data_IF_721818853489
#
_entry.id   IF_721818853489
#
_cell.length_a   1.000
_cell.length_b   1.000
_cell.length_c   1.000
_cell.angle_alpha   90.00
_cell.angle_beta   90.00
_cell.angle_gamma   90.00
#
_symmetry.space_group_name_H-M   'P 1'
#
loop_
_entity.id
_entity.type
_entity.pdbx_description
1 polymer ?
#
# COMPACT_ATOMS: atom_id res chain seq x y z
N UNK A 1 26.81 -58.62 -51.60
CA UNK A 1 26.70 -57.73 -52.73
C UNK A 1 26.62 -56.25 -53.10
N UNK A 2 27.79 -55.88 -53.14
CA UNK A 2 28.19 -55.03 -54.90
C UNK A 2 27.12 -54.17 -55.10
N UNK A 3 27.44 -52.74 -54.98
CA UNK A 3 28.70 -51.87 -55.76
C UNK A 3 28.36 -50.38 -55.87
N UNK A 4 29.04 -49.99 -55.13
CA UNK A 4 30.30 -49.10 -55.78
C UNK A 4 29.88 -48.29 -57.25
N UNK A 5 30.39 -46.70 -57.02
CA UNK A 5 30.65 -45.90 -58.20
C UNK A 5 30.01 -44.85 -58.64
N UNK A 6 29.77 -43.70 -58.87
CA UNK A 6 30.97 -43.11 -59.07
C UNK A 6 30.94 -41.64 -58.86
N UNK A 7 32.41 -41.12 -58.84
CA UNK A 7 32.70 -39.44 -58.52
C UNK A 7 32.60 -38.59 -59.84
N UNK A 8 31.68 -37.64 -59.64
CA UNK A 8 32.68 -36.77 -60.62
C UNK A 8 32.47 -35.25 -60.49
N UNK A 9 33.85 -34.83 -60.69
CA UNK A 9 34.52 -33.16 -60.24
C UNK A 9 33.90 -32.81 -61.76
N UNK A 10 33.42 -31.23 -61.27
CA UNK A 10 33.55 -30.21 -61.71
C UNK A 10 33.31 -28.86 -61.41
N UNK A 11 34.82 -28.19 -62.04
CA UNK A 11 35.59 -26.67 -61.42
C UNK A 11 34.90 -25.49 -61.81
N UNK A 12 34.58 -24.86 -61.14
CA UNK A 12 35.12 -23.08 -61.11
C UNK A 12 33.81 -22.75 -61.72
N UNK A 13 33.80 -21.69 -60.89
CA UNK A 13 33.84 -20.13 -60.96
C UNK A 13 33.69 -19.26 -60.15
N UNK A 14 34.62 -18.66 -59.22
CA UNK A 14 34.61 -17.16 -58.81
C UNK A 14 34.17 -16.07 -59.31
N UNK A 15 32.93 -15.33 -58.98
CA UNK A 15 32.52 -14.18 -58.82
C UNK A 15 32.33 -13.32 -57.54
N UNK A 16 32.85 -12.44 -57.08
CA UNK A 16 33.03 -11.69 -55.94
C UNK A 16 31.56 -10.74 -55.99
N UNK A 17 31.37 -10.55 -54.78
CA UNK A 17 29.84 -9.64 -54.43
C UNK A 17 29.59 -9.15 -53.39
N UNK A 18 30.47 -7.92 -53.20
CA UNK A 18 30.13 -7.24 -51.87
C UNK A 18 29.00 -7.71 -50.68
N UNK A 19 29.59 -8.22 -49.49
CA UNK A 19 28.52 -7.88 -48.26
C UNK A 19 27.72 -6.97 -48.01
N UNK A 20 27.00 -6.28 -47.88
CA UNK A 20 26.18 -5.69 -47.40
C UNK A 20 25.70 -5.84 -45.92
N UNK A 21 26.88 -5.45 -44.37
CA UNK A 21 26.19 -5.96 -43.45
C UNK A 21 24.97 -4.62 -42.59
N UNK A 22 23.81 -4.94 -43.30
CA UNK A 22 23.13 -4.52 -42.64
C UNK A 22 22.71 -4.59 -40.91
N UNK A 23 23.13 -4.03 -39.94
CA UNK A 23 23.33 -4.44 -38.73
C UNK A 23 21.58 -4.24 -38.45
N UNK A 24 20.57 -4.74 -38.37
CA UNK A 24 19.49 -4.21 -37.20
C UNK A 24 19.97 -4.45 -36.17
N UNK A 25 19.63 -2.79 -35.96
CA UNK A 25 19.90 -2.53 -34.10
C UNK A 25 18.19 -2.99 -33.92
N UNK A 26 17.90 -4.06 -33.11
CA UNK A 26 16.94 -4.24 -32.66
C UNK A 26 16.85 -3.58 -31.06
N UNK A 27 16.32 -2.53 -31.50
CA UNK A 27 15.61 -2.05 -30.21
C UNK A 27 14.72 -2.42 -29.20
N UNK A 28 15.81 -3.37 -28.53
CA UNK A 28 14.44 -3.49 -27.22
C UNK A 28 14.08 -2.40 -26.78
N UNK A 29 12.82 -1.95 -27.16
CA UNK A 29 12.20 -1.19 -26.04
C UNK A 29 11.41 -2.19 -24.56
N UNK A 30 12.51 -2.44 -23.50
CA UNK A 30 11.89 -2.66 -22.84
C UNK A 30 10.80 -1.67 -22.49
N UNK A 31 9.71 -2.72 -22.49
CA UNK A 31 8.49 -1.98 -22.11
C UNK A 31 8.29 -2.89 -20.05
N UNK A 32 9.20 -1.78 -19.41
CA UNK A 32 8.64 -2.02 -18.20
C UNK A 32 7.44 -1.83 -17.86
N UNK A 33 6.63 -3.11 -18.38
CA UNK A 33 5.24 -3.64 -17.96
C UNK A 33 5.63 -3.74 -16.35
N UNK A 34 4.63 -2.92 -15.56
CA UNK A 34 4.46 -3.12 -13.93
C UNK A 34 4.05 -4.15 -14.13
N UNK A 35 3.98 -5.63 -13.85
CA UNK A 35 3.39 -6.61 -13.48
C UNK A 35 2.26 -6.52 -12.58
N UNK A 36 0.88 -6.61 -13.35
CA UNK A 36 -0.15 -6.66 -11.73
C UNK A 36 0.19 -7.39 -10.53
N UNK A 37 0.64 -6.85 -9.74
CA UNK A 37 1.36 -8.30 -8.58
C UNK A 37 0.07 -8.18 -8.01
N UNK A 38 -0.28 -9.57 -7.84
CA UNK A 38 -1.24 -10.05 -7.02
C UNK A 38 -0.87 -10.41 -5.61
N UNK A 39 -1.56 -9.37 -4.68
CA UNK A 39 -1.15 -9.24 -3.31
C UNK A 39 -1.40 -10.81 -3.03
N UNK A 40 -0.04 -11.05 -2.15
CA UNK A 40 0.22 -12.11 -2.04
C UNK A 40 -0.10 -12.35 -0.57
N UNK A 41 -0.23 -10.89 0.06
CA UNK A 41 0.25 -10.87 1.59
C UNK A 41 0.78 -9.05 1.71
N UNK A 42 0.70 -8.81 3.03
CA UNK A 42 0.86 -7.53 3.33
C UNK A 42 2.26 -6.89 3.11
N UNK A 43 2.65 -5.72 2.47
CA UNK A 43 3.98 -5.53 2.44
C UNK A 43 4.58 -4.75 3.63
N UNK A 44 5.60 -5.40 4.28
CA UNK A 44 6.76 -4.40 5.20
C UNK A 44 6.04 -3.29 5.36
N UNK A 45 6.38 -2.42 6.34
CA UNK A 45 6.75 -1.38 6.26
C UNK A 45 8.35 -1.04 6.34
N UNK A 46 8.72 -0.40 5.46
CA UNK A 46 10.01 -0.17 5.65
C UNK A 46 10.52 1.19 6.36
N UNK A 47 12.16 1.66 6.76
CA UNK A 47 12.36 3.02 7.47
C UNK A 47 12.32 4.01 6.46
N UNK A 48 11.09 5.22 6.82
CA UNK A 48 11.46 5.71 5.94
C UNK A 48 10.01 5.92 4.77
N UNK A 49 9.19 5.24 5.50
CA UNK A 49 7.82 5.23 4.68
C UNK A 49 6.98 6.09 5.12
N UNK A 50 5.77 6.62 4.47
CA UNK A 50 5.23 7.91 4.99
C UNK A 50 3.56 7.34 4.74
N UNK A 51 2.70 8.21 5.59
CA UNK A 51 1.28 7.73 5.91
C UNK A 51 1.14 8.49 4.24
N UNK A 52 0.18 7.77 3.71
CA UNK A 52 0.06 8.03 2.50
C UNK A 52 -1.29 9.13 2.40
N UNK A 53 -1.73 9.31 3.73
CA UNK A 53 -3.08 10.53 3.68
C UNK A 53 -2.32 11.71 4.11
N UNK A 54 -1.45 11.87 5.77
CA UNK A 54 -1.13 13.04 6.32
C UNK A 54 0.43 12.86 5.93
N UNK A 55 1.00 12.48 4.96
CA UNK A 55 2.61 12.78 4.64
C UNK A 55 3.67 12.54 6.18
N UNK A 56 3.64 12.36 6.88
CA UNK A 56 4.20 11.70 8.10
C UNK A 56 4.69 10.57 8.09
N UNK A 57 6.25 10.20 8.61
CA UNK A 57 6.91 9.04 8.52
C UNK A 57 5.93 7.84 9.36
N UNK A 58 5.60 6.77 8.74
CA UNK A 58 5.46 5.61 10.22
C UNK A 58 6.60 5.07 10.89
N UNK A 59 5.86 5.67 12.27
CA UNK A 59 7.17 5.53 13.16
C UNK A 59 6.19 4.23 14.03
N UNK A 60 5.44 4.47 14.56
CA UNK A 60 4.45 3.30 15.63
C UNK A 60 4.00 2.21 14.67
N UNK A 61 4.45 1.40 14.90
CA UNK A 61 4.21 -0.31 13.97
C UNK A 61 2.76 -0.86 14.76
N UNK A 62 2.28 -0.38 15.44
CA UNK A 62 1.39 -0.61 16.52
C UNK A 62 0.28 0.02 15.94
N UNK A 63 -0.12 0.61 15.08
CA UNK A 63 -1.49 1.23 14.41
C UNK A 63 -1.23 1.50 12.77
N UNK A 64 -0.17 0.67 12.23
CA UNK A 64 -0.40 0.63 10.97
C UNK A 64 -1.23 -0.14 10.18
N UNK A 65 -1.87 0.53 9.14
CA UNK A 65 -2.71 -0.17 8.34
C UNK A 65 -2.13 0.16 6.51
N UNK A 66 -2.36 -0.93 5.85
CA UNK A 66 -1.92 -0.36 4.13
C UNK A 66 -3.29 -0.79 3.62
N UNK A 67 -3.40 -0.18 2.41
CA UNK A 67 -4.28 -0.81 0.94
C UNK A 67 -3.43 -1.32 0.22
N UNK A 68 -3.84 -2.48 -0.19
CA UNK A 68 -3.13 -2.73 -1.88
C UNK A 68 -4.33 -2.95 -2.45
N UNK A 69 -3.81 -2.07 -3.53
CA UNK A 69 -4.59 -1.32 -4.95
C UNK A 69 -4.03 -2.35 -5.95
N UNK A 70 -4.55 -2.22 -7.20
CA UNK A 70 -4.49 -2.55 -8.12
C UNK A 70 -3.03 -2.28 -8.97
N UNK A 71 -2.32 -1.02 -8.90
CA UNK A 71 -1.39 -0.73 -9.16
C UNK A 71 -0.39 0.12 -8.07
N UNK A 72 -0.98 -0.14 -7.56
CA UNK A 72 -0.40 1.35 -6.19
C UNK A 72 -0.46 0.48 -4.60
N UNK A 73 0.89 0.24 -3.60
CA UNK A 73 0.33 0.30 -1.92
C UNK A 73 -0.07 1.60 -1.64
N UNK A 74 -0.76 1.78 -0.48
CA UNK A 74 -1.26 2.86 0.44
C UNK A 74 -0.75 2.29 2.01
N UNK A 75 0.63 3.12 2.25
CA UNK A 75 0.52 2.49 3.86
C UNK A 75 -0.06 4.27 4.87
N UNK A 76 -0.32 3.74 5.87
CA UNK A 76 -0.68 4.78 6.63
C UNK A 76 -0.39 4.17 8.22
N UNK A 77 0.04 5.21 9.00
CA UNK A 77 0.47 5.41 10.42
C UNK A 77 -0.55 5.30 11.66
N UNK A 78 -2.05 5.05 10.96
CA UNK A 78 -2.81 5.07 11.66
C UNK A 78 -4.06 4.27 11.01
N UNK A 79 -4.69 3.36 11.45
CA UNK A 79 -5.70 2.23 10.68
C UNK A 79 -7.18 3.46 10.86
N UNK A 80 -7.62 4.31 11.30
CA UNK A 80 -8.18 5.03 11.71
C UNK A 80 -8.34 5.84 9.81
N UNK A 81 -7.11 6.31 9.95
CA UNK A 81 -6.98 7.02 8.57
C UNK A 81 -7.06 6.09 7.11
N UNK A 82 -6.40 5.06 7.25
CA UNK A 82 -6.90 4.22 6.44
C UNK A 82 -8.45 4.03 6.03
N UNK A 83 -8.89 3.92 6.39
CA UNK A 83 -10.72 3.84 6.52
C UNK A 83 -11.15 5.67 5.56
N UNK A 84 -10.63 6.55 6.51
CA UNK A 84 -10.92 8.07 5.84
C UNK A 84 -9.97 8.28 4.69
N UNK A 85 -8.99 8.20 4.24
CA UNK A 85 -8.37 8.00 3.27
C UNK A 85 -9.20 7.06 1.87
N UNK A 86 -9.76 5.76 2.40
CA UNK A 86 -10.58 5.07 1.19
C UNK A 86 -11.42 5.76 0.81
N UNK A 87 -12.72 6.20 1.92
CA UNK A 87 -13.80 6.97 1.42
C UNK A 87 -13.25 8.40 1.10
N UNK A 88 -12.19 8.91 1.14
CA UNK A 88 -11.90 10.61 -0.23
C UNK A 88 -11.72 10.18 -0.66
N UNK A 89 -10.72 8.73 -1.53
CA UNK A 89 -10.25 8.57 -2.66
C UNK A 89 -11.72 7.64 -3.37
N UNK A 90 -12.71 7.62 -2.71
CA UNK A 90 -14.03 6.99 -3.19
C UNK A 90 -13.45 5.41 -3.97
N UNK A 91 -12.64 4.90 -3.49
CA UNK A 91 -12.11 3.36 -3.71
C UNK A 91 -13.03 2.77 -3.45
N UNK A 92 -13.31 1.77 -4.49
CA UNK A 92 -14.30 0.79 -4.86
C UNK A 92 -13.58 -1.06 -4.90
N UNK A 93 -14.30 -2.09 -4.60
CA UNK A 93 -14.05 -3.37 -4.80
C UNK A 93 -12.66 -3.61 -6.22
N UNK A 94 -13.19 -2.75 -7.25
CA UNK A 94 -12.13 -3.28 -7.93
C UNK A 94 -10.91 -2.59 -8.49
N UNK A 95 -10.94 -1.27 -7.32
CA UNK A 95 -9.24 -0.52 -6.80
C UNK A 95 -8.70 -1.11 -6.06
N UNK A 96 -9.37 -2.00 -5.29
CA UNK A 96 -8.86 -2.37 -4.07
C UNK A 96 -8.21 -4.07 -3.55
N UNK A 97 -7.46 -4.30 -4.01
CA UNK A 97 -6.97 -6.33 -3.65
C UNK A 97 -7.00 -6.59 -2.77
N UNK A 98 -6.23 -5.88 -1.69
CA UNK A 98 -6.61 -6.22 -0.07
C UNK A 98 -6.16 -5.53 0.97
N UNK A 99 -6.95 -4.98 2.00
CA UNK A 99 -6.71 -4.07 2.61
C UNK A 99 -6.23 -4.96 3.96
N UNK A 100 -5.30 -4.66 5.00
CA UNK A 100 -4.17 -5.30 5.86
C UNK A 100 -4.12 -4.31 7.02
N UNK A 101 -4.43 -4.79 8.01
CA UNK A 101 -3.86 -3.61 9.46
C UNK A 101 -3.04 -4.33 10.51
N UNK A 102 -2.59 -3.75 11.03
CA UNK A 102 -1.52 -4.59 12.61
C UNK A 102 -2.50 -4.51 13.77
N UNK A 103 -2.65 -5.65 14.18
CA UNK A 103 -3.19 -6.30 15.20
C UNK A 103 -2.49 -5.38 16.63
N UNK A 104 -2.96 -4.40 17.00
CA UNK A 104 -2.31 -3.63 18.26
C UNK A 104 -1.94 -4.65 19.24
N UNK A 105 -2.83 -5.53 19.69
CA UNK A 105 -2.77 -6.75 20.88
C UNK A 105 -1.68 -8.19 20.35
N UNK A 106 -1.49 -7.96 18.78
CA UNK A 106 -0.59 -9.42 18.72
C UNK A 106 0.55 -8.88 17.89
N UNK A 107 0.70 -7.50 17.30
CA UNK A 107 1.78 -6.98 16.78
C UNK A 107 1.85 -7.65 15.09
N UNK A 108 1.02 -8.65 14.94
CA UNK A 108 0.87 -9.02 13.35
C UNK A 108 0.00 -8.87 12.59
N UNK A 109 -0.04 -8.50 11.36
CA UNK A 109 -0.29 -8.38 9.97
C UNK A 109 -1.61 -8.92 10.55
N UNK A 110 -2.99 -8.63 10.11
CA UNK A 110 -4.30 -9.29 9.97
C UNK A 110 -4.89 -8.89 8.63
N UNK A 111 -5.76 -9.74 7.96
CA UNK A 111 -6.74 -9.22 6.97
C UNK A 111 -7.72 -7.79 7.70
N UNK A 112 -8.08 -7.35 7.20
CA UNK A 112 -8.91 -5.95 8.15
C UNK A 112 -10.37 -6.44 8.15
N UNK A 113 -10.80 -7.42 6.76
CA UNK A 113 -12.05 -7.89 7.28
C UNK A 113 -12.17 -8.84 8.71
N UNK A 114 -11.15 -9.80 9.17
CA UNK A 114 -11.13 -10.63 10.21
C UNK A 114 -10.52 -10.26 10.99
N UNK A 115 -10.40 -8.80 11.31
CA UNK A 115 -9.97 -7.55 12.58
C UNK A 115 -11.27 -7.48 13.53
N UNK A 116 -11.12 -7.40 14.68
CA UNK A 116 -11.98 -7.03 15.76
C UNK A 116 -12.01 -5.20 15.38
N UNK A 117 -13.03 -4.59 15.63
CA UNK A 117 -12.26 -2.97 15.96
C UNK A 117 -13.00 -2.73 17.38
N UNK A 118 -12.26 -1.42 18.07
CA UNK A 118 -12.48 -1.37 19.07
C UNK A 118 -11.91 0.60 18.88
N UNK A 119 -13.09 1.63 18.89
CA UNK A 119 -12.53 3.26 19.04
C UNK A 119 -12.74 3.28 20.58
N UNK A 120 -11.08 3.40 21.20
CA UNK A 120 -11.24 3.74 22.37
C UNK A 120 -10.27 5.21 22.75
N UNK A 121 -11.19 5.73 23.19
CA UNK A 121 -10.48 7.26 23.60
C UNK A 121 -9.63 7.72 24.43
N UNK A 122 -9.00 6.52 25.07
CA UNK A 122 -7.90 6.49 26.29
C UNK A 122 -6.65 5.72 25.42
N UNK A 123 -6.63 5.39 24.80
CA UNK A 123 -5.32 5.00 23.74
C UNK A 123 -5.26 6.15 23.09
N UNK A 124 -4.23 6.61 22.77
CA UNK A 124 -3.58 7.15 21.75
C UNK A 124 -3.14 6.75 20.78
N UNK A 125 -3.55 6.99 19.40
CA UNK A 125 -2.93 6.43 18.09
C UNK A 125 -2.40 8.15 17.53
N UNK A 126 -1.89 7.80 16.60
CA UNK A 126 -1.19 8.78 15.56
C UNK A 126 -2.23 9.91 14.90
N UNK A 127 -2.77 9.97 14.71
CA UNK A 127 -3.91 10.49 14.18
C UNK A 127 -4.95 10.98 15.11
N UNK A 128 -4.84 10.43 16.35
CA UNK A 128 -6.21 10.52 17.31
C UNK A 128 -7.59 10.19 16.91
N UNK A 129 -7.50 9.10 15.82
CA UNK A 129 -8.62 8.56 15.38
C UNK A 129 -9.25 7.46 16.74
N UNK A 130 -8.15 6.82 17.22
CA UNK A 130 -8.76 6.32 18.73
C UNK A 130 -9.00 4.99 18.25
N UNK A 131 -8.79 4.32 17.06
CA UNK A 131 -8.68 3.17 16.35
C UNK A 131 -8.08 2.29 16.26
N UNK A 132 -8.79 1.38 17.09
CA UNK A 132 -7.78 -0.26 17.37
C UNK A 132 -8.09 -1.56 16.12
N UNK A 133 -7.25 -1.97 15.78
CA UNK A 133 -7.20 -3.48 15.02
C UNK A 133 -6.87 -4.21 16.16
N UNK A 134 -7.75 -5.56 16.27
CA UNK A 134 -7.58 -6.05 17.59
C UNK A 134 -7.32 -7.87 16.82
N UNK A 135 -6.53 -8.60 16.80
CA UNK A 135 -6.10 -10.31 16.33
C UNK A 135 -7.16 -11.09 17.45
N UNK A 136 -7.40 -10.62 18.75
CA UNK A 136 -7.47 -11.69 19.34
C UNK A 136 -9.19 -11.19 19.62
N UNK A 137 -10.02 -12.46 19.66
CA UNK A 137 -11.67 -12.05 20.00
C UNK A 137 -12.12 -11.22 21.21
N UNK A 138 -10.84 -12.05 21.91
CA UNK A 138 -10.80 -11.65 23.83
C UNK A 138 -10.42 -10.04 23.74
N UNK A 139 -9.52 -9.93 22.98
CA UNK A 139 -8.80 -8.39 23.36
C UNK A 139 -10.16 -7.40 23.11
N UNK A 140 -11.14 -7.39 22.01
CA UNK A 140 -12.00 -6.45 22.01
C UNK A 140 -12.25 -6.22 23.35
N UNK A 141 -13.17 -7.12 24.11
CA UNK A 141 -13.58 -6.91 25.14
C UNK A 141 -12.88 -6.47 26.01
N UNK A 142 -11.37 -6.62 26.22
CA UNK A 142 -10.75 -6.07 27.26
C UNK A 142 -10.49 -4.38 27.18
N UNK A 143 -10.67 -3.57 25.83
CA UNK A 143 -10.15 -2.42 25.17
C UNK A 143 -11.71 -2.01 25.58
N UNK A 144 -12.84 -2.55 24.88
CA UNK A 144 -14.37 -1.59 25.44
C UNK A 144 -14.82 -1.53 26.60
N UNK A 145 -13.80 -2.32 27.75
CA UNK A 145 -13.97 -1.80 29.35
C UNK A 145 -13.53 -0.43 29.68
N UNK A 146 -12.72 0.34 28.99
CA UNK A 146 -12.75 1.35 28.71
C UNK A 146 -13.51 2.47 28.99
N UNK A 147 -14.07 3.73 29.69
CA UNK A 147 -14.88 4.87 29.63
C UNK A 147 -14.65 5.35 28.29
N UNK A 148 -16.33 5.25 27.62
CA UNK A 148 -16.45 5.98 26.15
C UNK A 148 -15.67 5.10 25.16
N UNK A 149 -15.04 3.97 25.22
CA UNK A 149 -15.07 2.98 24.58
C UNK A 149 -16.10 2.23 23.99
N UNK A 150 -15.59 1.83 22.42
CA UNK A 150 -17.04 0.98 22.06
C UNK A 150 -16.39 -0.08 20.63
N UNK A 151 -16.77 -1.22 20.68
CA UNK A 151 -16.60 -2.23 19.73
C UNK A 151 -17.26 -1.37 18.26
N UNK A 152 -16.74 -1.58 17.26
CA UNK A 152 -17.21 -1.12 15.60
C UNK A 152 -16.63 -2.44 15.04
N UNK A 153 -17.19 -2.29 13.48
CA UNK A 153 -16.90 -3.35 12.63
C UNK A 153 -16.38 -2.70 11.76
N UNK A 154 -15.64 -3.64 11.01
CA UNK A 154 -14.72 -3.07 9.50
C UNK A 154 -15.67 -2.42 8.11
N UNK A 155 -16.85 -3.03 8.29
CA UNK A 155 -18.59 -2.26 7.27
C UNK A 155 -18.48 -1.03 8.04
N UNK A 156 -18.67 -1.18 9.35
CA UNK A 156 -18.94 0.58 10.05
C UNK A 156 -18.05 1.26 9.65
N UNK A 157 -16.81 1.07 9.47
CA UNK A 157 -15.57 1.78 9.10
C UNK A 157 -15.19 2.26 8.09
N UNK A 158 -16.15 1.45 6.73
CA UNK A 158 -15.93 1.92 5.74
C UNK A 158 -16.88 3.06 5.53
N UNK A 159 -18.11 2.87 6.20
CA UNK A 159 -19.48 3.66 5.45
C UNK A 159 -19.57 4.58 6.34
N UNK A 160 -18.67 4.59 7.25
CA UNK A 160 -18.41 5.92 8.42
C UNK A 160 -17.23 6.23 9.48
N UNK A 161 -16.20 6.12 8.77
CA UNK A 161 -14.43 6.69 8.88
C UNK A 161 -14.68 7.70 10.16
N UNK A 162 -13.62 7.45 11.54
CA UNK A 162 -13.76 8.23 12.32
C UNK A 162 -13.50 9.58 11.76
N UNK A 163 -14.32 10.24 12.33
CA UNK A 163 -13.55 12.32 11.85
C UNK A 163 -12.23 12.27 12.53
N UNK A 164 -11.27 12.23 11.31
CA UNK A 164 -10.04 12.82 11.32
C UNK A 164 -10.10 14.14 11.85
N UNK A 165 -9.64 14.21 13.56
CA UNK A 165 -9.50 15.90 14.10
C UNK A 165 -7.92 16.01 13.19
N UNK A 166 -8.04 16.51 12.35
CA UNK A 166 -6.48 17.49 11.79
C UNK A 166 -6.98 18.76 12.12
N UNK A 167 -6.89 18.83 13.53
CA UNK A 167 -6.48 20.57 14.40
C UNK A 167 -5.68 20.63 13.65
N UNK A 168 -5.70 21.73 12.97
CA UNK A 168 -4.33 22.27 12.08
C UNK A 168 -4.82 23.52 12.86
N UNK A 169 -3.76 23.61 14.05
CA UNK A 169 -3.62 24.51 14.71
C UNK A 169 -3.80 26.23 13.91
N UNK A 170 -5.03 26.42 14.11
CA UNK A 170 -5.02 28.04 13.50
C UNK A 170 -4.10 28.62 14.87
N UNK A 171 -2.97 29.06 14.48
CA UNK A 171 -1.90 29.75 14.84
C UNK A 171 -2.93 31.28 14.81
N UNK A 172 -3.48 31.44 15.77
CA UNK A 172 -3.75 32.95 15.79
C UNK A 172 -2.73 33.58 16.08
N UNK A 173 -2.21 34.58 14.96
CA UNK A 173 -1.89 35.48 14.76
C UNK A 173 -2.34 36.86 16.15
N UNK A 174 -1.98 36.42 17.18
CA UNK A 174 -2.52 37.30 18.24
C UNK A 174 -1.92 39.06 18.00
N UNK A 175 -3.36 39.51 16.93
CA UNK A 175 -3.05 40.97 16.83
C UNK A 175 -2.08 41.72 17.90
N UNK A 176 -1.34 42.22 18.39
CA UNK A 176 -0.62 43.06 19.22
C UNK A 176 -1.21 44.61 18.92
N UNK A 177 -2.36 44.76 19.92
CA UNK A 177 -3.31 45.60 19.84
C UNK A 177 -1.86 46.84 20.96
N UNK A 178 -1.50 47.96 19.79
CA UNK A 178 -1.05 49.09 20.39
C UNK A 178 -1.74 49.97 21.30
N UNK A 179 -1.71 50.12 22.29
CA UNK A 179 -2.36 51.14 22.98
C UNK A 179 -1.98 52.52 22.74
N UNK A 180 -2.68 53.25 21.87
CA UNK A 180 -2.67 54.61 21.74
C UNK A 180 -2.64 55.39 22.99
N UNK A 181 -1.85 56.76 22.76
CA UNK A 181 -1.59 57.70 23.93
C UNK A 181 -2.45 59.14 23.19
#
# INVERSE_FOLDING_TARGET
>A
MRNETGAVVGRRALIGGAAALSVLAASALSACGKKKQKADGPVEVEPGDTCARCGMHITDMRHVGEIIGVEDVWKFDDVGELFVYHQEQGLKDGDVQAIYVKGYDTGRWIEAGSAGYVVAPDVETPMATHVLALGKEDSVSTYTASAGARETTYDDLLASPPEATMDMGSGGMGGTESPSR
#
